data_IF_273949231916
#
_entry.id   IF_273949231916
#
_cell.length_a   1.000
_cell.length_b   1.000
_cell.length_c   1.000
_cell.angle_alpha   90.00
_cell.angle_beta   90.00
_cell.angle_gamma   90.00
#
_symmetry.space_group_name_H-M   'P 1'
#
loop_
_entity.id
_entity.type
_entity.pdbx_description
1 polymer ?
#
# COMPACT_ATOMS: atom_id res chain seq x y z
N UNK A 1 13.10 12.03 1.42
CA UNK A 1 12.74 12.24 3.09
C UNK A 1 10.85 11.31 2.55
N UNK A 2 10.86 10.16 3.54
CA UNK A 2 9.56 10.09 4.00
C UNK A 2 8.81 10.89 4.42
N UNK A 3 7.61 11.27 3.82
CA UNK A 3 7.06 11.80 4.28
C UNK A 3 5.79 11.06 5.28
N UNK A 4 5.92 10.89 6.68
CA UNK A 4 5.07 10.58 7.55
C UNK A 4 3.62 11.23 7.52
N UNK A 5 2.79 10.53 7.86
CA UNK A 5 1.24 11.31 8.47
C UNK A 5 1.55 11.64 9.61
N UNK A 6 0.86 12.64 9.79
CA UNK A 6 0.39 12.83 11.20
C UNK A 6 0.17 11.52 12.16
N UNK A 7 -1.06 10.79 11.27
CA UNK A 7 -1.35 9.22 12.49
C UNK A 7 -0.37 8.40 12.52
N UNK A 8 0.46 8.73 11.84
CA UNK A 8 1.96 7.79 11.87
C UNK A 8 3.04 8.05 12.79
N UNK A 9 2.75 9.53 12.66
CA UNK A 9 3.83 10.15 13.85
C UNK A 9 3.34 9.34 15.34
N UNK A 10 1.77 10.03 15.20
CA UNK A 10 1.07 10.05 16.73
C UNK A 10 0.96 8.33 17.57
N UNK A 11 1.54 7.81 16.41
CA UNK A 11 1.28 6.27 16.91
C UNK A 11 2.46 5.57 17.11
N UNK A 12 3.56 6.16 16.31
CA UNK A 12 5.19 5.44 16.60
C UNK A 12 5.61 6.68 18.51
N UNK A 13 4.98 7.48 18.53
CA UNK A 13 4.91 8.03 19.54
C UNK A 13 4.49 7.61 21.02
N UNK A 14 3.04 7.01 20.85
CA UNK A 14 2.42 6.08 21.95
C UNK A 14 3.29 5.09 22.61
N UNK A 15 3.45 5.09 23.88
CA UNK A 15 4.31 3.89 24.57
C UNK A 15 3.75 2.58 24.62
N UNK A 16 2.39 2.33 24.27
CA UNK A 16 1.99 0.75 23.63
C UNK A 16 0.83 1.12 22.36
N UNK A 17 1.05 0.22 21.71
CA UNK A 17 0.04 -0.14 20.17
C UNK A 17 -1.34 -0.44 20.79
N UNK A 18 -2.46 -0.60 20.37
CA UNK A 18 -3.57 -1.01 20.91
C UNK A 18 -3.60 -1.40 18.90
N UNK A 19 -5.17 -2.29 19.62
CA UNK A 19 -5.55 -2.69 18.29
C UNK A 19 -6.62 -1.57 17.20
N UNK A 20 -6.87 -0.52 17.95
CA UNK A 20 -7.40 0.39 17.17
C UNK A 20 -6.28 1.05 16.45
N UNK A 21 -5.08 1.54 17.00
CA UNK A 21 -3.60 2.04 16.18
C UNK A 21 -3.14 0.88 15.25
N UNK A 22 -3.62 -0.26 15.28
CA UNK A 22 -2.76 -1.36 14.35
C UNK A 22 -4.29 -1.31 12.66
N UNK A 23 -5.29 -1.66 13.53
CA UNK A 23 -6.47 -0.99 12.40
C UNK A 23 -6.60 0.22 11.35
N UNK A 24 -5.85 1.54 12.10
CA UNK A 24 -5.99 2.44 11.49
C UNK A 24 -4.66 2.70 10.65
N UNK A 25 -3.56 2.03 11.44
CA UNK A 25 -2.05 1.71 9.89
C UNK A 25 -2.27 0.28 9.11
N UNK A 26 -3.25 -0.03 9.35
CA UNK A 26 -3.30 -1.40 8.21
C UNK A 26 -2.94 -1.42 6.80
N UNK A 27 -3.88 -0.60 6.16
CA UNK A 27 -3.14 -0.63 4.57
C UNK A 27 -1.75 0.18 4.83
N UNK A 28 -1.18 1.30 5.41
CA UNK A 28 0.35 1.52 5.21
C UNK A 28 0.77 0.05 5.70
N UNK A 29 0.75 -0.61 6.75
CA UNK A 29 1.70 -1.74 6.92
C UNK A 29 1.66 -2.90 6.26
N UNK A 30 0.49 -3.05 5.39
CA UNK A 30 0.51 -3.82 4.18
C UNK A 30 0.91 -3.52 2.93
N UNK A 31 1.01 -2.03 2.62
CA UNK A 31 1.84 -1.59 1.43
C UNK A 31 3.04 -1.63 1.80
N UNK A 32 3.47 -1.83 2.79
CA UNK A 32 5.19 -1.21 3.63
C UNK A 32 5.10 -0.03 3.32
N UNK A 33 4.19 1.20 3.60
CA UNK A 33 4.59 2.77 3.77
C UNK A 33 4.79 3.40 5.00
N UNK A 34 5.29 2.23 6.00
CA UNK A 34 6.06 2.66 7.10
C UNK A 34 7.82 2.64 7.37
N UNK A 35 7.17 3.35 8.54
CA UNK A 35 9.15 3.90 8.87
C UNK A 35 9.16 2.00 9.71
N UNK A 36 10.55 1.84 9.77
CA UNK A 36 11.16 0.36 9.92
C UNK A 36 10.38 -0.09 11.50
N UNK A 37 10.76 1.35 12.23
CA UNK A 37 10.40 1.31 13.61
C UNK A 37 9.26 0.99 13.93
N UNK A 38 8.04 1.40 13.25
CA UNK A 38 6.82 1.76 13.21
C UNK A 38 6.06 0.37 12.88
N UNK A 39 7.08 -0.22 11.93
CA UNK A 39 6.71 -1.63 11.14
C UNK A 39 7.11 -2.78 12.23
N UNK A 40 7.68 -2.41 12.83
CA UNK A 40 8.47 -3.30 13.97
C UNK A 40 7.52 -3.32 15.34
N UNK A 41 7.05 -2.47 15.36
CA UNK A 41 6.32 -2.39 16.88
C UNK A 41 5.07 -2.43 16.54
N UNK A 42 4.08 -2.09 15.24
CA UNK A 42 2.56 -2.79 15.30
C UNK A 42 2.99 -4.55 14.73
N UNK A 43 3.69 -5.03 14.10
CA UNK A 43 4.31 -6.52 14.06
C UNK A 43 4.42 -7.09 15.23
N UNK A 44 4.82 -6.24 16.18
CA UNK A 44 4.89 -6.68 17.66
C UNK A 44 3.46 -7.02 18.47
N UNK A 45 2.69 -6.23 18.33
CA UNK A 45 1.42 -6.17 18.53
C UNK A 45 1.15 -7.19 17.86
N UNK A 46 1.04 -7.70 16.70
CA UNK A 46 -0.13 -8.65 16.09
C UNK A 46 -0.04 -9.46 16.54
N UNK A 47 1.60 -10.38 16.44
CA UNK A 47 1.77 -11.21 16.93
C UNK A 47 1.39 -12.08 18.27
N UNK A 48 1.40 -10.56 19.45
CA UNK A 48 0.85 -11.22 20.53
C UNK A 48 -0.99 -10.82 21.05
N UNK A 49 -1.54 -10.67 19.80
CA UNK A 49 -2.73 -10.30 19.21
C UNK A 49 -3.60 -10.85 18.53
N UNK A 50 -4.37 -12.49 19.04
CA UNK A 50 -5.22 -12.99 18.11
C UNK A 50 -6.64 -11.95 16.77
N UNK A 51 -7.13 -11.20 17.55
CA UNK A 51 -7.77 -10.26 16.82
C UNK A 51 -7.09 -9.48 15.80
N UNK A 52 -5.65 -9.24 16.00
CA UNK A 52 -5.18 -8.41 15.28
C UNK A 52 -4.35 -9.82 13.73
N UNK A 53 -4.11 -10.64 14.52
CA UNK A 53 -3.75 -11.68 13.48
C UNK A 53 -4.75 -11.97 12.26
N UNK A 54 -6.39 -12.16 12.77
CA UNK A 54 -7.45 -12.63 12.22
C UNK A 54 -7.75 -11.67 10.78
N UNK A 55 -7.81 -9.98 11.90
CA UNK A 55 -7.85 -9.13 11.16
C UNK A 55 -6.80 -8.80 9.92
N UNK A 56 -5.44 -9.12 10.26
CA UNK A 56 -4.67 -8.65 9.14
C UNK A 56 -4.93 -9.66 7.94
N UNK A 57 -5.25 -11.21 8.10
CA UNK A 57 -5.26 -12.09 7.28
C UNK A 57 -6.48 -11.50 6.17
N UNK A 58 -7.39 -11.37 6.84
CA UNK A 58 -8.73 -10.95 6.20
C UNK A 58 -8.63 -9.71 5.50
N UNK A 59 -7.78 -8.79 5.99
CA UNK A 59 -7.52 -7.84 4.83
C UNK A 59 -6.75 -8.12 3.72
N UNK A 60 -5.61 -8.87 3.87
CA UNK A 60 -4.74 -9.47 2.81
C UNK A 60 -5.55 -10.40 1.62
N UNK A 61 -6.60 -11.30 2.79
CA UNK A 61 -7.39 -11.94 1.67
C UNK A 61 -8.55 -10.72 0.66
N UNK A 62 -8.97 -9.58 1.42
CA UNK A 62 -9.78 -8.69 0.79
C UNK A 62 -8.60 -8.45 -0.36
N UNK A 63 -7.48 -7.79 0.15
CA UNK A 63 -6.93 -7.16 -0.96
C UNK A 63 -6.16 -8.01 -2.34
N UNK A 64 -6.09 -9.33 -1.95
CA UNK A 64 -5.75 -10.55 -2.97
C UNK A 64 -6.98 -10.47 -3.88
N UNK A 65 -8.56 -10.74 -3.36
CA UNK A 65 -9.78 -10.66 -4.01
C UNK A 65 -9.97 -9.58 -4.64
N UNK A 66 -9.76 -8.60 -4.44
CA UNK A 66 -10.06 -7.40 -5.01
C UNK A 66 -9.21 -7.38 -6.45
N UNK A 67 -7.94 -8.07 -6.63
CA UNK A 67 -6.65 -8.17 -7.47
C UNK A 67 -7.40 -9.09 -8.18
N UNK A 68 -7.97 -10.09 -8.30
CA UNK A 68 -8.51 -11.18 -9.03
C UNK A 68 -9.97 -10.23 -9.71
N UNK A 69 -10.35 -9.69 -9.21
CA UNK A 69 -11.74 -8.66 -10.58
C UNK A 69 -10.84 -8.39 -11.55
N UNK A 70 -12.57 -8.45 -12.98
CA UNK A 70 -11.38 -7.94 -13.73
C UNK A 70 -11.14 -7.03 -14.53
N UNK A 71 -10.05 -6.63 -15.25
CA UNK A 71 -9.39 -5.46 -15.16
C UNK A 71 -10.76 -4.39 -16.41
N UNK A 72 -10.55 -3.09 -16.47
CA UNK A 72 -11.11 -2.52 -16.83
C UNK A 72 -10.23 -2.19 -18.21
N UNK A 73 -9.89 -2.39 -19.34
CA UNK A 73 -9.55 -1.97 -20.21
C UNK A 73 -8.43 -0.57 -20.62
N UNK A 74 -7.41 -0.53 -20.38
CA UNK A 74 -6.81 1.02 -19.96
C UNK A 74 -7.30 1.68 -21.39
N UNK A 75 -7.74 2.49 -21.26
CA UNK A 75 -7.85 4.31 -22.37
C UNK A 75 -6.79 4.01 -23.32
N UNK A 76 -7.22 3.79 -24.53
CA UNK A 76 -6.34 3.97 -25.49
C UNK A 76 -5.62 5.18 -25.63
N UNK A 77 -5.90 6.60 -25.16
CA UNK A 77 -5.44 7.56 -25.22
C UNK A 77 -4.51 7.80 -23.82
N UNK A 78 -5.16 7.29 -22.64
CA UNK A 78 -3.66 7.14 -21.28
C UNK A 78 -3.14 6.29 -22.09
N UNK A 79 -3.12 5.05 -22.54
CA UNK A 79 -1.95 4.17 -23.27
C UNK A 79 -1.20 4.81 -24.22
N UNK A 80 -1.71 5.61 -24.99
CA UNK A 80 -0.77 6.55 -25.98
C UNK A 80 -0.18 7.74 -25.64
N UNK A 81 -0.91 8.34 -24.58
CA UNK A 81 -0.06 9.43 -23.39
C UNK A 81 1.05 8.61 -23.11
N UNK A 82 1.08 7.83 -21.96
CA UNK A 82 2.61 6.91 -21.78
C UNK A 82 3.21 6.19 -22.49
N UNK A 83 3.31 5.82 -23.90
CA UNK A 83 4.15 5.30 -24.73
C UNK A 83 4.90 6.49 -25.17
N UNK A 84 4.14 8.40 -25.45
CA UNK A 84 4.82 8.79 -26.05
C UNK A 84 5.50 9.43 -25.15
N UNK A 85 5.15 9.25 -23.59
CA UNK A 85 6.11 10.13 -22.89
C UNK A 85 7.65 9.15 -22.57
N UNK A 86 7.07 7.67 -22.54
CA UNK A 86 8.41 7.12 -22.43
C UNK A 86 8.99 7.01 -23.98
N UNK A 87 8.75 7.27 -24.88
CA UNK A 87 9.18 7.69 -26.28
C UNK A 87 10.63 8.41 -25.89
N UNK A 88 10.04 9.72 -25.37
CA UNK A 88 10.40 11.23 -25.29
C UNK A 88 11.93 10.54 -24.21
N UNK A 89 11.23 10.14 -23.08
CA UNK A 89 12.71 10.06 -21.81
C UNK A 89 13.61 8.60 -22.62
N UNK A 90 13.38 7.93 -23.32
CA UNK A 90 14.29 6.47 -23.52
C UNK A 90 15.04 7.20 -24.61
N UNK A 91 14.61 7.56 -25.35
CA UNK A 91 14.94 8.02 -26.77
C UNK A 91 14.65 6.76 -27.86
N UNK A 92 13.60 6.13 -27.96
CA UNK A 92 13.20 5.04 -28.49
C UNK A 92 11.28 5.17 -28.98
N UNK A 93 11.36 4.43 -30.59
CA UNK A 93 10.31 4.65 -30.56
C UNK A 93 9.06 3.69 -30.68
N UNK A 94 8.02 3.79 -29.78
CA UNK A 94 6.78 3.25 -29.29
C UNK A 94 5.62 3.61 -30.19
N UNK A 95 5.39 2.89 -30.85
CA UNK A 95 3.84 2.67 -31.92
C UNK A 95 2.85 3.17 -31.03
N UNK A 96 1.74 3.69 -31.29
CA UNK A 96 0.42 4.26 -30.37
C UNK A 96 -0.42 2.51 -30.62
N UNK A 97 -1.31 2.64 -30.23
CA UNK A 97 -2.10 1.52 -30.25
C UNK A 97 -3.54 2.11 -30.46
N UNK A 98 -4.51 1.20 -31.11
CA UNK A 98 -5.82 1.89 -31.68
C UNK A 98 -6.54 1.27 -30.49
#
# INVERSE_FOLDING_TARGET
MKNFTDLQLRVLEKDKIECADFVALLGDYVDRDLSPTLAARLAAHVKSCDFCQEFEDSYRFTVELAGTLKDKPVPVDVQNRLRAGLSKRLGIELPAVK
#
